data_IF_755941223622
#
_entry.id   IF_755941223622
#
_cell.length_a   1.000
_cell.length_b   1.000
_cell.length_c   1.000
_cell.angle_alpha   90.00
_cell.angle_beta   90.00
_cell.angle_gamma   90.00
#
_symmetry.space_group_name_H-M   'P 1'
#
loop_
_entity.id
_entity.type
_entity.pdbx_description
1 polymer ?
#
# COMPACT_ATOMS: atom_id res chain seq x y z
N UNK A 1 1.90 -3.66 -23.85
CA UNK A 1 3.02 -4.00 -23.00
C UNK A 1 3.02 -4.87 -21.89
N UNK A 2 3.17 -5.87 -22.02
CA UNK A 2 2.71 -6.78 -20.74
C UNK A 2 4.11 -7.19 -19.88
N UNK A 3 4.82 -6.31 -19.58
CA UNK A 3 5.93 -6.22 -18.54
C UNK A 3 5.51 -5.52 -17.70
N UNK A 4 4.43 -5.39 -16.63
CA UNK A 4 4.54 -5.17 -15.29
C UNK A 4 5.84 -5.20 -14.42
N UNK A 5 6.80 -5.09 -14.56
CA UNK A 5 7.81 -6.06 -14.33
C UNK A 5 8.10 -5.73 -12.62
N UNK A 6 7.95 -6.70 -11.67
CA UNK A 6 8.33 -7.44 -10.44
C UNK A 6 8.51 -6.02 -9.31
N UNK A 7 7.06 -5.87 -8.94
CA UNK A 7 6.65 -5.25 -7.94
C UNK A 7 6.28 -5.90 -6.14
N UNK A 8 5.56 -7.36 -6.63
CA UNK A 8 5.06 -8.00 -5.31
C UNK A 8 5.55 -7.99 -4.01
N UNK A 9 6.80 -8.73 -4.17
CA UNK A 9 8.26 -8.82 -3.58
C UNK A 9 8.12 -7.78 -2.70
N UNK A 10 8.91 -6.66 -3.31
CA UNK A 10 9.30 -6.08 -1.88
C UNK A 10 8.34 -4.89 -1.40
N UNK A 11 6.66 -4.98 -2.60
CA UNK A 11 5.54 -4.16 -1.57
C UNK A 11 5.31 -4.84 -0.10
N UNK A 12 5.42 -6.11 -0.90
CA UNK A 12 5.01 -7.20 0.67
C UNK A 12 5.89 -6.87 1.23
N UNK A 13 7.12 -7.08 1.62
CA UNK A 13 8.21 -6.84 2.40
C UNK A 13 8.44 -5.42 3.24
N UNK A 14 8.04 -4.40 2.69
CA UNK A 14 8.09 -3.31 3.22
C UNK A 14 6.30 -3.19 4.03
N UNK A 15 5.01 -4.03 3.31
CA UNK A 15 3.76 -3.93 3.95
C UNK A 15 3.43 -4.47 5.44
N UNK A 16 4.81 -5.74 5.20
CA UNK A 16 5.15 -6.87 6.52
C UNK A 16 5.62 -5.85 7.45
N UNK A 17 6.82 -5.14 7.23
CA UNK A 17 7.75 -4.61 8.46
C UNK A 17 6.00 -3.13 9.42
N UNK A 18 5.01 -3.39 8.94
CA UNK A 18 4.02 -2.24 8.96
C UNK A 18 2.84 -3.06 9.80
N UNK A 19 2.98 -4.58 9.48
CA UNK A 19 2.40 -5.52 10.05
C UNK A 19 0.86 -5.51 9.20
N UNK A 20 0.95 -4.85 7.71
CA UNK A 20 -0.03 -5.17 6.66
C UNK A 20 -0.06 -5.72 5.71
N UNK A 21 -0.89 -6.23 5.54
CA UNK A 21 -1.43 -7.65 4.80
C UNK A 21 -2.08 -6.99 3.42
N UNK A 22 -1.48 -7.41 2.33
CA UNK A 22 -1.64 -7.07 1.17
C UNK A 22 -2.90 -8.17 0.54
N UNK A 23 -4.03 -7.36 0.16
CA UNK A 23 -5.06 -8.27 -0.52
C UNK A 23 -5.32 -8.59 -1.52
N UNK A 24 -4.85 -7.00 -2.25
CA UNK A 24 -5.16 -7.13 -3.71
C UNK A 24 -4.17 -6.50 -4.15
N UNK A 25 -3.33 -6.23 -5.69
CA UNK A 25 -2.52 -5.78 -6.24
C UNK A 25 -3.14 -5.65 -7.34
N UNK A 26 -3.14 -4.46 -8.26
CA UNK A 26 -3.14 -3.75 -9.24
C UNK A 26 -2.15 -2.57 -9.81
N UNK A 27 -2.51 -2.40 -11.48
CA UNK A 27 -1.78 -1.13 -11.16
C UNK A 27 -2.27 -0.67 -12.77
N UNK A 28 -2.32 0.62 -13.64
CA UNK A 28 -1.95 1.28 -14.55
C UNK A 28 -0.30 1.79 -15.06
N UNK A 29 0.10 1.99 -16.12
CA UNK A 29 1.07 2.72 -16.99
C UNK A 29 1.85 3.95 -15.85
N UNK A 30 0.89 4.50 -15.23
CA UNK A 30 1.15 5.84 -14.98
C UNK A 30 0.95 5.95 -12.87
N UNK A 31 -0.07 4.83 -12.51
CA UNK A 31 -0.16 4.45 -11.32
C UNK A 31 -0.30 3.18 -10.44
N UNK A 32 -0.41 3.12 -9.35
CA UNK A 32 -0.91 1.60 -9.25
C UNK A 32 -1.96 1.55 -7.75
N UNK A 33 -2.22 0.70 -7.25
CA UNK A 33 -3.83 0.26 -6.66
C UNK A 33 -3.53 -0.95 -5.58
N UNK A 34 -3.31 -0.44 -4.57
CA UNK A 34 -3.69 -1.63 -3.57
C UNK A 34 -4.32 -1.31 -2.42
N UNK A 35 -5.27 -3.48 -2.26
CA UNK A 35 -6.17 -3.53 -1.40
C UNK A 35 -5.44 -3.71 -0.20
N UNK A 36 -5.45 -3.31 1.10
CA UNK A 36 -4.54 -3.72 2.38
C UNK A 36 -5.77 -3.68 3.62
N UNK A 37 -5.24 -4.67 4.26
CA UNK A 37 -5.89 -4.63 5.42
C UNK A 37 -4.41 -4.32 6.67
N UNK A 38 -4.83 -3.35 7.20
CA UNK A 38 -3.48 -2.69 8.00
C UNK A 38 -4.08 -2.12 9.64
N UNK A 39 -3.23 -2.30 10.70
CA UNK A 39 -3.60 -2.31 11.93
C UNK A 39 -3.78 -0.19 12.12
N UNK A 40 -5.05 -0.08 13.14
CA UNK A 40 -5.60 1.40 13.43
C UNK A 40 -3.99 1.67 13.87
N UNK A 41 -3.05 1.63 14.77
CA UNK A 41 -1.58 2.18 14.59
C UNK A 41 -0.91 2.67 13.85
N UNK A 42 -1.18 2.14 12.90
CA UNK A 42 -0.57 2.26 11.48
C UNK A 42 -0.88 3.87 10.94
N UNK A 43 0.10 4.95 10.92
CA UNK A 43 -0.38 6.26 9.79
C UNK A 43 -0.27 6.13 8.62
N UNK A 44 -1.24 5.63 7.79
CA UNK A 44 -1.16 5.84 6.39
C UNK A 44 -0.15 6.44 5.75
N UNK A 45 -0.25 7.82 6.10
CA UNK A 45 0.97 8.74 5.62
C UNK A 45 2.54 8.37 5.83
N UNK A 46 3.02 7.53 6.78
CA UNK A 46 4.35 6.83 7.07
C UNK A 46 4.39 5.41 6.17
N UNK A 47 3.00 4.49 5.71
CA UNK A 47 2.87 3.84 4.85
C UNK A 47 3.38 3.87 4.04
N UNK A 48 2.79 4.89 2.91
CA UNK A 48 2.53 5.32 1.88
C UNK A 48 3.80 5.62 1.18
N UNK A 49 4.17 6.62 2.15
CA UNK A 49 5.97 7.15 1.76
C UNK A 49 7.03 6.19 2.10
N UNK A 50 6.98 5.34 3.14
CA UNK A 50 7.72 4.15 3.13
C UNK A 50 7.43 3.09 1.74
N UNK A 51 6.38 3.02 1.38
CA UNK A 51 6.33 2.38 0.09
C UNK A 51 6.79 2.78 -0.86
N UNK A 52 6.45 4.30 -0.80
CA UNK A 52 7.23 4.93 -2.24
C UNK A 52 8.50 5.08 -2.38
N UNK A 53 9.32 5.19 -1.08
CA UNK A 53 10.54 5.42 -1.15
C UNK A 53 11.24 4.51 -1.90
N UNK A 54 10.74 2.94 -0.67
CA UNK A 54 11.50 1.92 -0.99
C UNK A 54 11.33 1.45 -2.72
N UNK A 55 10.21 1.76 -3.07
CA UNK A 55 10.08 0.93 -4.58
C UNK A 55 10.74 1.88 -5.81
N UNK A 56 10.49 3.42 -5.19
CA UNK A 56 11.65 4.15 -6.19
C UNK A 56 13.12 4.28 -6.58
N UNK A 57 13.64 3.60 -4.94
CA UNK A 57 15.24 3.32 -4.48
C UNK A 57 15.34 1.95 -5.49
N UNK A 58 14.45 0.46 -5.09
CA UNK A 58 14.52 -0.54 -5.70
C UNK A 58 14.48 -0.30 -7.53
N UNK A 59 13.46 0.49 -7.86
CA UNK A 59 13.84 0.41 -9.52
C UNK A 59 14.41 1.55 -9.94
N UNK A 60 15.21 1.94 -9.21
CA UNK A 60 16.16 2.77 -9.96
C UNK A 60 17.32 1.99 -9.89
N UNK A 61 17.81 0.98 -8.87
CA UNK A 61 18.57 0.05 -9.11
C UNK A 61 18.22 -1.06 -9.83
N UNK A 62 17.08 -1.71 -10.03
CA UNK A 62 17.18 -2.31 -11.07
C UNK A 62 17.20 -2.41 -12.21
N UNK A 63 16.35 -1.06 -12.88
CA UNK A 63 16.12 -0.68 -14.13
C UNK A 63 16.81 0.85 -15.08
N UNK A 64 18.01 1.03 -13.86
CA UNK A 64 18.46 1.99 -14.49
C UNK A 64 18.84 2.38 -15.83
N UNK A 65 19.13 1.78 -16.32
CA UNK A 65 19.50 1.98 -18.15
C UNK A 65 18.36 2.27 -18.88
N UNK A 66 16.79 1.31 -18.32
CA UNK A 66 15.52 1.94 -19.09
C UNK A 66 15.53 3.15 -18.50
N UNK A 67 15.38 3.24 -17.44
CA UNK A 67 14.77 4.70 -16.99
C UNK A 67 15.82 6.09 -17.67
N UNK A 68 16.89 6.08 -17.44
CA UNK A 68 18.11 6.50 -17.90
C UNK A 68 17.73 7.28 -19.56
N UNK A 69 16.79 5.88 -20.64
CA UNK A 69 16.59 6.11 -21.52
C UNK A 69 15.67 6.93 -22.42
N UNK A 70 14.18 6.42 -21.18
CA UNK A 70 13.29 7.50 -21.16
C UNK A 70 13.06 8.30 -20.63
N UNK A 71 14.58 9.27 -20.30
CA UNK A 71 14.56 10.54 -19.82
C UNK A 71 13.86 10.90 -18.47
N UNK A 72 13.75 9.63 -17.41
CA UNK A 72 12.55 9.84 -16.15
C UNK A 72 13.31 10.73 -15.24
N UNK A 73 12.71 11.64 -14.77
CA UNK A 73 13.40 12.20 -13.88
C UNK A 73 13.57 11.88 -12.53
N UNK A 74 14.13 12.61 -11.50
CA UNK A 74 14.55 12.66 -10.41
C UNK A 74 13.71 12.00 -9.20
N UNK A 75 12.49 12.15 -9.67
CA UNK A 75 10.99 11.89 -9.19
C UNK A 75 10.08 10.52 -9.80
N UNK A 76 10.26 9.39 -9.00
CA UNK A 76 9.36 8.60 -9.41
C UNK A 76 7.83 8.18 -9.42
N UNK A 77 7.08 8.88 -7.95
CA UNK A 77 6.16 8.78 -7.57
C UNK A 77 5.97 10.39 -7.16
N UNK A 78 4.37 10.71 -7.67
CA UNK A 78 3.65 11.78 -7.30
C UNK A 78 3.78 12.07 -5.67
N UNK A 79 4.15 13.48 -5.22
CA UNK A 79 3.64 13.58 -3.25
C UNK A 79 2.22 13.35 -3.18
N UNK A 80 1.33 13.43 -3.61
CA UNK A 80 0.02 12.87 -3.50
C UNK A 80 -0.50 11.22 -4.04
N UNK A 81 -1.22 11.05 -2.67
CA UNK A 81 -1.85 9.53 -2.89
C UNK A 81 -3.14 9.70 -2.26
N UNK A 82 -4.29 8.56 -3.21
CA UNK A 82 -5.08 8.16 -2.76
C UNK A 82 -5.92 7.43 -1.31
N UNK A 83 -6.56 7.46 -0.71
CA UNK A 83 -6.75 6.60 0.24
C UNK A 83 -8.38 6.76 0.65
N UNK A 84 -9.29 5.49 0.62
CA UNK A 84 -10.24 5.30 0.69
C UNK A 84 -10.69 3.70 1.32
N UNK A 85 -11.79 4.14 2.92
CA UNK A 85 -12.06 2.84 3.41
C UNK A 85 -12.70 1.82 2.62
N UNK A 86 -12.72 0.47 2.76
CA UNK A 86 -13.30 -0.14 1.33
C UNK A 86 -14.31 -1.20 3.01
N UNK A 87 -15.61 -1.27 3.10
CA UNK A 87 -16.09 -2.38 3.59
C UNK A 87 -16.00 -1.51 5.15
N UNK A 88 -17.43 -2.17 5.75
CA UNK A 88 -17.11 -1.60 7.12
C UNK A 88 -17.52 -2.91 8.06
N UNK A 89 -17.60 -2.90 9.09
CA UNK A 89 -18.12 -4.66 10.17
C UNK A 89 -19.41 -4.60 9.66
N UNK A 90 -20.05 -5.47 9.29
CA UNK A 90 -21.66 -5.84 10.02
C UNK A 90 -21.96 -5.12 10.61
N UNK A 91 -23.31 -4.73 10.86
CA UNK A 91 -23.99 -4.09 12.16
C UNK A 91 -24.20 -5.34 13.04
N UNK A 92 -24.30 -6.16 12.69
CA UNK A 92 -24.38 -7.88 13.44
C UNK A 92 -23.39 -8.10 14.37
N UNK A 93 -21.67 -7.88 13.74
CA UNK A 93 -20.88 -7.93 14.35
C UNK A 93 -20.14 -7.20 15.00
N UNK A 94 -21.15 -5.25 15.15
CA UNK A 94 -20.34 -4.57 16.25
C UNK A 94 -21.79 -5.07 16.95
N UNK A 95 -23.10 -4.88 17.27
CA UNK A 95 -23.70 -5.60 18.03
C UNK A 95 -23.60 -6.80 19.20
N UNK A 96 -22.93 -8.06 18.32
CA UNK A 96 -22.91 -8.72 19.10
C UNK A 96 -21.11 -8.46 20.03
N UNK A 97 -20.61 -7.81 19.49
CA UNK A 97 -19.15 -7.15 20.20
C UNK A 97 -19.79 -6.38 21.38
N UNK A 98 -20.96 -5.24 21.21
CA UNK A 98 -21.27 -4.56 22.05
C UNK A 98 -21.90 -5.56 23.28
N UNK A 99 -22.68 -6.42 22.79
CA UNK A 99 -23.49 -7.27 24.29
C UNK A 99 -22.44 -8.01 24.63
N UNK A 100 -21.65 -8.79 23.92
CA UNK A 100 -20.73 -9.57 25.02
C UNK A 100 -19.74 -8.46 25.49
N UNK A 101 -19.49 -7.21 26.07
CA UNK A 101 -18.80 -6.30 26.84
C UNK A 101 -19.39 -6.93 27.86
N UNK A 102 -18.53 -6.20 29.03
CA UNK A 102 -19.08 -5.82 30.57
C UNK A 102 -20.13 -4.64 30.79
N UNK A 103 -21.56 -5.16 31.24
CA UNK A 103 -21.59 -2.95 31.35
C UNK A 103 -20.88 -2.55 32.77
N UNK A 104 -20.87 -0.81 32.29
CA UNK A 104 -19.82 -0.52 33.41
C UNK A 104 -21.01 -0.61 34.76
N UNK A 105 -20.18 -0.66 35.76
CA UNK A 105 -20.53 -0.32 36.88
C UNK A 105 -21.01 1.04 37.71
#
# INVERSE_FOLDING_TARGET
MRDVVVFPHEVKRGLVKFEVELREFNGETDHVHLLVHYPPKVALSKLINSLKGVSSRYLRAEYTARLNRIGMGSVFWSRSYFAGSCGGAPLTVIRQYIEGQKRPI
#
